data_IF_585626478322
#
_entry.id   IF_585626478322
#
_cell.length_a   1.000
_cell.length_b   1.000
_cell.length_c   1.000
_cell.angle_alpha   90.00
_cell.angle_beta   90.00
_cell.angle_gamma   90.00
#
_symmetry.space_group_name_H-M   'P 1'
#
loop_
_entity.id
_entity.type
_entity.pdbx_description
1 polymer ?
#
# COMPACT_ATOMS: atom_id res chain seq x y z
N UNK A 1 -15.33 32.17 27.47
CA UNK A 1 -15.70 32.30 26.00
C UNK A 1 -14.97 30.84 26.14
N UNK A 2 -15.87 29.61 25.79
CA UNK A 2 -15.80 28.37 26.00
C UNK A 2 -15.48 28.09 24.50
N UNK A 3 -14.39 27.13 24.04
CA UNK A 3 -14.28 26.74 22.97
C UNK A 3 -15.10 25.26 23.13
N UNK A 4 -15.88 25.40 22.16
CA UNK A 4 -16.41 24.02 22.01
C UNK A 4 -15.19 23.14 21.05
N UNK A 5 -14.58 22.25 21.53
CA UNK A 5 -13.50 21.17 20.61
C UNK A 5 -14.80 20.32 20.74
N UNK A 6 -15.09 20.77 19.06
CA UNK A 6 -16.02 19.59 18.38
C UNK A 6 -14.89 18.11 18.53
N UNK A 7 -15.90 17.11 19.13
CA UNK A 7 -15.37 16.00 19.54
C UNK A 7 -14.91 15.26 18.05
N UNK A 8 -14.47 15.82 17.21
CA UNK A 8 -14.01 14.65 15.94
C UNK A 8 -14.14 13.50 16.43
N UNK A 9 -15.05 12.25 16.26
CA UNK A 9 -15.00 10.84 16.48
C UNK A 9 -13.69 10.20 15.81
N UNK A 10 -13.06 9.71 16.78
CA UNK A 10 -11.84 9.11 16.44
C UNK A 10 -11.71 8.28 15.22
N UNK A 11 -11.49 8.05 14.01
CA UNK A 11 -10.72 7.59 12.45
C UNK A 11 -11.09 6.07 13.26
N UNK A 12 -11.75 5.40 12.20
CA UNK A 12 -11.44 3.74 12.47
C UNK A 12 -10.67 2.99 12.00
N UNK A 13 -9.84 2.51 12.53
CA UNK A 13 -8.38 1.96 12.28
C UNK A 13 -8.60 1.56 10.88
N UNK A 14 -7.57 1.84 10.49
CA UNK A 14 -7.10 1.39 8.63
C UNK A 14 -7.27 -0.34 8.36
N UNK A 15 -6.96 -1.23 9.29
CA UNK A 15 -7.41 -2.32 8.67
C UNK A 15 -8.55 -2.83 8.81
N UNK A 16 -9.74 -2.43 10.06
CA UNK A 16 -11.13 -2.49 9.63
C UNK A 16 -11.65 -2.02 8.21
N UNK A 17 -11.34 -0.15 8.57
CA UNK A 17 -11.78 0.17 6.58
C UNK A 17 -10.79 0.03 5.19
N UNK A 18 -9.94 -1.15 5.58
CA UNK A 18 -9.32 -1.55 4.34
C UNK A 18 -9.93 -3.42 4.23
N UNK A 19 -10.19 -3.56 5.68
CA UNK A 19 -11.05 -4.96 5.03
C UNK A 19 -13.00 -4.74 4.69
N UNK A 20 -13.31 -3.48 5.17
CA UNK A 20 -14.98 -3.27 4.60
C UNK A 20 -14.33 -2.90 3.26
N UNK A 21 -13.60 -1.69 2.15
CA UNK A 21 -13.09 -1.75 0.91
C UNK A 21 -13.28 -3.03 0.37
N UNK A 22 -12.24 -3.86 0.77
CA UNK A 22 -11.82 -5.24 0.30
C UNK A 22 -13.59 -5.98 -0.46
N UNK A 23 -14.13 -6.02 1.02
CA UNK A 23 -15.64 -6.41 0.38
C UNK A 23 -16.35 -5.51 -0.06
N UNK A 24 -16.46 -4.51 -0.35
CA UNK A 24 -17.22 -3.75 -1.32
C UNK A 24 -17.15 -3.74 -2.75
N UNK A 25 -15.42 -3.72 -2.63
CA UNK A 25 -15.09 -3.73 -4.19
C UNK A 25 -13.99 -4.54 -4.51
N UNK A 26 -14.02 -5.37 -3.98
CA UNK A 26 -12.98 -6.40 -4.18
C UNK A 26 -11.68 -6.06 -4.05
N UNK A 27 -10.46 -6.94 -3.62
CA UNK A 27 -9.40 -6.99 -3.37
C UNK A 27 -8.06 -6.43 -4.36
N UNK A 28 -8.52 -5.24 -4.57
CA UNK A 28 -8.00 -4.44 -5.92
C UNK A 28 -7.21 -3.00 -5.14
N UNK A 29 -5.54 -2.74 -5.42
CA UNK A 29 -5.27 -1.45 -5.35
C UNK A 29 -4.38 -1.07 -6.61
N UNK A 30 -5.00 -0.29 -7.64
CA UNK A 30 -4.52 0.07 -8.50
C UNK A 30 -3.58 1.63 -8.27
N UNK A 31 -2.33 1.34 -9.08
CA UNK A 31 -1.57 2.15 -8.88
C UNK A 31 -0.95 3.27 -9.58
N UNK A 32 -0.96 4.48 -9.08
CA UNK A 32 -0.55 5.30 -10.08
C UNK A 32 0.52 5.87 -10.26
N UNK A 33 1.26 4.93 -11.44
CA UNK A 33 2.91 4.85 -11.32
C UNK A 33 3.03 5.56 -12.78
N UNK A 34 3.29 6.93 -13.09
CA UNK A 34 3.48 7.93 -14.32
C UNK A 34 4.53 7.74 -14.75
N UNK A 35 5.06 6.15 -15.53
CA UNK A 35 6.22 6.78 -16.39
C UNK A 35 6.09 7.28 -17.14
N UNK A 36 7.23 7.62 -18.11
CA UNK A 36 7.58 8.56 -19.29
C UNK A 36 6.66 7.94 -20.45
N UNK A 37 6.71 6.47 -20.87
CA UNK A 37 6.28 6.12 -22.02
C UNK A 37 5.08 6.14 -21.82
N UNK A 38 4.26 5.88 -20.46
CA UNK A 38 2.86 6.05 -20.11
C UNK A 38 1.84 7.67 -20.45
N UNK A 39 2.89 8.50 -19.92
CA UNK A 39 2.72 9.92 -19.98
C UNK A 39 2.34 10.28 -21.87
N UNK A 40 3.61 9.54 -22.38
CA UNK A 40 3.36 9.67 -23.60
C UNK A 40 2.14 9.39 -24.60
N UNK A 41 2.36 7.86 -24.35
CA UNK A 41 1.10 6.84 -24.72
C UNK A 41 -0.39 7.66 -24.64
N UNK A 42 -0.41 8.01 -23.43
CA UNK A 42 -1.61 9.06 -23.10
C UNK A 42 -1.69 10.56 -23.76
N UNK A 43 -0.52 10.78 -24.69
CA UNK A 43 -0.89 12.11 -25.57
C UNK A 43 -0.07 12.85 -24.65
N UNK A 44 0.50 13.00 -23.17
CA UNK A 44 0.84 13.80 -22.31
C UNK A 44 2.32 13.72 -22.41
N UNK A 45 2.22 15.44 -22.08
CA UNK A 45 4.08 15.62 -21.64
C UNK A 45 4.45 15.37 -19.95
N UNK A 46 5.97 15.04 -20.38
CA UNK A 46 6.24 14.52 -19.23
C UNK A 46 6.54 15.80 -18.29
N UNK A 47 5.81 16.68 -17.68
CA UNK A 47 5.73 17.46 -16.82
C UNK A 47 4.87 17.48 -15.35
N UNK A 48 4.94 18.19 -14.88
CA UNK A 48 4.09 18.31 -13.98
C UNK A 48 2.68 18.50 -14.05
N UNK A 49 2.25 19.35 -15.30
CA UNK A 49 0.64 19.34 -15.79
C UNK A 49 0.39 18.14 -16.60
N UNK A 50 1.36 17.12 -17.02
CA UNK A 50 0.94 16.09 -17.37
C UNK A 50 1.04 14.95 -16.67
N UNK A 51 1.70 14.98 -15.57
CA UNK A 51 1.68 14.63 -14.09
C UNK A 51 0.42 14.48 -13.41
N UNK A 52 -0.08 15.61 -13.62
CA UNK A 52 -1.92 15.62 -12.96
C UNK A 52 -2.74 15.58 -13.38
N UNK A 53 -2.71 15.74 -14.75
CA UNK A 53 -3.50 14.85 -15.83
C UNK A 53 -3.43 13.83 -15.54
N UNK A 54 -2.68 12.83 -15.73
CA UNK A 54 -2.33 11.24 -15.64
C UNK A 54 -3.26 11.01 -14.45
N UNK A 55 -2.91 11.71 -13.11
CA UNK A 55 -3.25 11.15 -11.74
C UNK A 55 -4.75 11.51 -11.61
N UNK A 56 -5.52 12.39 -12.06
CA UNK A 56 -6.56 12.94 -11.90
C UNK A 56 -7.65 11.75 -12.43
N UNK A 57 -7.01 11.77 -14.05
CA UNK A 57 -8.31 10.91 -14.46
C UNK A 57 -8.01 9.52 -14.35
N UNK A 58 -6.60 9.17 -13.99
CA UNK A 58 -6.81 7.74 -13.12
C UNK A 58 -7.72 7.53 -11.56
N UNK A 59 -7.38 8.28 -11.01
CA UNK A 59 -8.71 8.64 -9.70
C UNK A 59 -10.34 8.56 -10.31
N UNK A 60 -10.29 9.80 -10.99
CA UNK A 60 -11.83 9.59 -11.97
C UNK A 60 -12.20 8.57 -12.08
N UNK A 61 -11.67 7.47 -12.75
CA UNK A 61 -11.62 6.78 -13.52
C UNK A 61 -11.95 5.28 -12.62
N UNK A 62 -11.24 5.46 -11.45
CA UNK A 62 -11.17 4.12 -10.60
C UNK A 62 -11.78 4.33 -8.93
N UNK A 63 -11.56 5.25 -8.61
CA UNK A 63 -12.36 6.02 -7.47
C UNK A 63 -13.23 5.77 -7.12
N UNK A 64 -14.12 5.28 -6.23
CA UNK A 64 -15.29 4.45 -5.61
C UNK A 64 -15.01 3.00 -6.39
N UNK A 65 -14.57 2.31 -6.62
CA UNK A 65 -14.48 1.01 -7.34
C UNK A 65 -13.35 0.20 -7.38
N UNK A 66 -12.41 0.65 -6.67
CA UNK A 66 -11.36 -0.35 -5.63
C UNK A 66 -11.14 -0.04 -4.83
N UNK A 67 -10.66 -1.09 -3.69
CA UNK A 67 -10.80 -0.80 -2.78
C UNK A 67 -9.40 0.07 -1.79
N UNK A 68 -8.39 0.33 -3.08
CA UNK A 68 -7.77 1.00 -2.46
C UNK A 68 -7.03 1.65 -4.03
N UNK A 69 -6.23 2.82 -4.06
CA UNK A 69 -5.15 3.25 -5.28
C UNK A 69 -3.64 3.57 -4.20
N UNK A 70 -3.14 3.07 -5.03
CA UNK A 70 -1.55 3.26 -5.03
C UNK A 70 -0.55 4.31 -5.50
N UNK A 71 -0.69 5.89 -4.93
CA UNK A 71 0.49 6.57 -5.89
C UNK A 71 1.94 6.57 -5.15
N UNK A 72 2.77 5.96 -6.38
CA UNK A 72 4.55 5.77 -6.19
C UNK A 72 4.56 7.18 -6.65
N UNK A 73 5.44 7.89 -5.41
CA UNK A 73 5.82 8.93 -4.83
C UNK A 73 6.90 9.10 -5.91
N UNK A 74 7.86 8.14 -6.35
CA UNK A 74 9.32 8.61 -6.95
C UNK A 74 8.81 9.53 -8.33
N UNK A 75 7.90 9.07 -8.38
CA UNK A 75 7.27 9.38 -9.99
C UNK A 75 6.98 10.94 -10.01
N UNK A 76 6.28 11.14 -8.77
CA UNK A 76 5.77 12.71 -8.36
C UNK A 76 7.45 13.65 -7.85
N UNK A 77 8.92 13.05 -7.16
CA UNK A 77 9.51 13.27 -6.64
C UNK A 77 10.17 14.03 -7.38
N UNK A 78 10.46 13.33 -8.64
CA UNK A 78 11.20 13.84 -10.13
C UNK A 78 11.06 14.72 -10.33
N UNK A 79 10.12 15.69 -10.26
CA UNK A 79 9.33 17.15 -10.82
C UNK A 79 9.80 18.19 -9.93
N UNK A 80 10.10 17.79 -8.41
CA UNK A 80 10.34 18.30 -7.35
C UNK A 80 9.07 18.93 -6.55
N UNK A 81 9.11 20.30 -6.80
CA UNK A 81 7.65 20.97 -5.82
C UNK A 81 6.79 20.62 -6.35
N UNK A 82 6.65 21.40 -8.12
CA UNK A 82 5.05 21.27 -8.96
C UNK A 82 5.16 19.74 -9.00
N UNK A 83 5.59 19.03 -8.78
CA UNK A 83 5.36 16.99 -8.62
C UNK A 83 4.71 16.52 -7.67
N UNK A 84 5.81 17.40 -5.96
CA UNK A 84 4.89 17.06 -4.81
C UNK A 84 3.12 17.91 -4.66
N UNK A 85 3.46 19.26 -4.98
CA UNK A 85 2.20 19.81 -5.08
C UNK A 85 0.94 19.00 -5.97
N UNK A 86 1.14 17.77 -6.99
CA UNK A 86 0.36 17.25 -7.63
C UNK A 86 -0.14 15.55 -7.17
N UNK A 87 1.29 15.81 -6.05
CA UNK A 87 0.84 14.39 -5.47
C UNK A 87 0.55 14.76 -3.64
N UNK A 88 0.32 15.90 -3.63
CA UNK A 88 -0.96 16.52 -2.56
C UNK A 88 -2.41 16.69 -3.42
N UNK A 89 -2.29 17.23 -4.15
CA UNK A 89 -4.02 17.35 -4.98
C UNK A 89 -4.33 15.90 -5.18
N UNK A 90 -3.72 15.08 -5.73
CA UNK A 90 -4.13 13.35 -5.69
C UNK A 90 -4.58 12.78 -4.88
N UNK A 91 -3.70 12.69 -3.76
CA UNK A 91 -4.03 12.28 -2.07
C UNK A 91 -5.93 13.17 -1.90
N UNK A 92 -5.83 14.37 -1.88
CA UNK A 92 -6.73 15.25 -1.74
C UNK A 92 -8.14 14.33 -2.49
N UNK A 93 -8.04 14.86 -3.56
CA UNK A 93 -9.01 13.54 -4.40
C UNK A 93 -9.56 12.22 -4.31
N UNK A 94 -8.28 12.00 -3.71
CA UNK A 94 -8.65 10.05 -3.48
C UNK A 94 -9.63 10.31 -1.93
N UNK A 95 -9.12 10.72 -0.75
CA UNK A 95 -10.15 11.42 -0.01
C UNK A 95 -11.49 11.71 0.10
N UNK A 96 -11.93 12.71 -1.27
CA UNK A 96 -12.62 13.32 -1.41
C UNK A 96 -13.50 12.12 -2.64
N UNK A 97 -13.14 11.27 -2.66
CA UNK A 97 -14.07 10.07 -3.92
C UNK A 97 -13.90 9.06 -3.02
N UNK A 98 -13.76 8.63 -1.11
CA UNK A 98 -13.34 8.31 -0.22
C UNK A 98 -13.20 6.13 -0.42
N UNK A 99 -12.14 6.67 -1.54
CA UNK A 99 -11.00 5.65 -1.71
C UNK A 99 -9.55 5.61 -1.32
N UNK A 100 -9.60 5.06 -0.40
CA UNK A 100 -8.27 4.44 0.60
C UNK A 100 -6.93 4.49 -0.02
N UNK A 101 -5.94 4.91 0.29
CA UNK A 101 -4.64 6.06 -0.29
C UNK A 101 -3.60 4.91 0.71
N UNK A 102 -3.01 4.16 -0.47
CA UNK A 102 -1.71 3.67 -0.15
C UNK A 102 -0.38 4.26 -0.94
N UNK A 103 0.15 5.31 0.34
CA UNK A 103 0.84 5.96 -0.49
C UNK A 103 2.98 5.17 -0.59
N UNK A 104 2.84 5.25 -1.46
CA UNK A 104 4.24 4.03 -2.07
C UNK A 104 5.45 4.93 -1.55
N UNK A 105 5.58 5.25 -0.44
CA UNK A 105 7.13 6.23 0.11
C UNK A 105 8.27 5.13 0.26
N UNK A 106 8.22 4.82 0.69
CA UNK A 106 9.39 3.71 1.16
C UNK A 106 10.47 4.14 2.46
N UNK A 107 9.95 5.21 3.13
CA UNK A 107 10.58 6.11 4.17
C UNK A 107 11.28 4.59 4.72
N UNK A 108 12.16 4.86 5.91
CA UNK A 108 13.02 4.17 6.87
C UNK A 108 13.85 5.51 7.60
N UNK A 109 13.92 5.45 8.80
CA UNK A 109 15.00 5.91 9.68
C UNK A 109 14.66 6.03 11.12
N UNK A 110 15.53 6.59 12.08
CA UNK A 110 15.74 6.34 13.35
C UNK A 110 14.87 8.00 13.86
N UNK A 111 14.04 7.83 14.99
CA UNK A 111 14.10 8.42 16.09
C UNK A 111 13.49 9.82 15.90
N UNK A 112 13.98 11.07 15.77
CA UNK A 112 13.26 12.36 15.34
C UNK A 112 12.82 12.59 13.98
N UNK A 113 14.13 11.73 12.86
CA UNK A 113 14.09 12.14 11.82
C UNK A 113 12.84 10.91 11.60
N UNK A 114 12.59 9.59 11.91
CA UNK A 114 11.10 9.05 11.08
C UNK A 114 10.00 9.47 11.96
N UNK A 115 10.21 10.26 12.97
CA UNK A 115 9.13 11.10 13.56
C UNK A 115 8.46 12.55 12.62
N UNK A 116 9.29 13.18 11.88
CA UNK A 116 9.59 13.85 10.61
C UNK A 116 8.79 13.03 9.46
N UNK A 117 9.06 12.34 9.12
CA UNK A 117 8.35 10.87 8.02
C UNK A 117 6.89 10.88 8.71
N UNK A 118 7.05 10.52 9.46
CA UNK A 118 5.38 9.89 9.84
C UNK A 118 4.77 11.46 10.48
N UNK A 119 4.63 12.37 10.40
CA UNK A 119 4.19 13.41 10.21
C UNK A 119 3.82 14.33 9.63
N UNK A 120 4.99 14.16 8.25
CA UNK A 120 4.62 14.22 6.72
C UNK A 120 3.47 13.86 6.17
N UNK A 121 3.15 12.78 6.57
CA UNK A 121 2.27 11.24 6.08
C UNK A 121 1.28 10.96 6.71
N UNK A 122 1.61 11.00 7.80
CA UNK A 122 0.15 10.07 8.76
C UNK A 122 -0.58 11.10 9.90
N UNK A 123 0.18 12.70 9.59
CA UNK A 123 -1.04 13.38 10.57
C UNK A 123 -2.10 13.69 9.64
N UNK A 124 -3.06 13.96 10.33
CA UNK A 124 -4.36 14.72 9.89
C UNK A 124 -4.22 16.30 9.10
N UNK A 125 -3.03 17.00 9.25
CA UNK A 125 -2.84 18.09 9.03
C UNK A 125 -2.17 18.29 8.03
N UNK A 126 -0.92 17.33 7.70
CA UNK A 126 -0.28 17.21 6.66
C UNK A 126 -0.86 17.53 4.92
N UNK A 127 -0.18 17.99 4.46
CA UNK A 127 -0.95 18.08 3.27
C UNK A 127 -0.45 16.70 2.23
N UNK A 128 0.56 16.21 2.84
CA UNK A 128 0.49 14.84 1.77
C UNK A 128 0.09 13.63 2.97
N UNK A 129 -0.63 13.87 3.75
CA UNK A 129 -1.51 12.57 4.27
C UNK A 129 -2.37 11.70 3.84
N UNK A 130 -1.94 10.21 3.73
CA UNK A 130 -2.58 9.29 3.43
C UNK A 130 -2.82 8.41 4.04
N UNK A 131 -3.86 7.17 3.50
CA UNK A 131 -4.62 6.24 4.47
C UNK A 131 -3.32 5.49 5.01
N UNK A 132 -2.80 5.22 4.22
CA UNK A 132 -1.68 4.33 4.47
C UNK A 132 -0.45 4.71 3.69
N UNK A 133 1.09 4.14 4.19
CA UNK A 133 2.37 4.13 3.82
C UNK A 133 2.81 3.34 3.97
N UNK A 134 4.38 2.91 2.77
CA UNK A 134 5.00 1.95 3.07
C UNK A 134 6.36 2.60 3.30
N UNK A 135 7.07 1.49 4.36
CA UNK A 135 7.90 1.87 5.04
C UNK A 135 9.23 0.90 5.13
N UNK A 136 10.46 0.97 4.95
CA UNK A 136 11.48 0.08 4.86
C UNK A 136 12.19 -0.25 6.40
N UNK A 137 11.96 -1.49 6.30
CA UNK A 137 12.86 -1.79 8.46
C UNK A 137 14.24 -2.11 8.34
N UNK A 138 15.16 -1.30 6.88
CA UNK A 138 16.64 -1.69 6.73
C UNK A 138 17.00 -1.52 7.88
N UNK A 139 16.87 -0.09 8.55
CA UNK A 139 17.41 0.15 10.52
C UNK A 139 16.65 -0.34 11.24
N UNK A 140 15.54 -1.73 11.36
CA UNK A 140 15.44 -2.58 12.30
C UNK A 140 13.80 -2.42 12.86
N UNK A 141 12.91 -3.05 12.56
CA UNK A 141 11.11 -2.63 13.21
C UNK A 141 11.09 -1.81 13.91
N UNK A 142 11.90 -1.99 15.35
CA UNK A 142 11.35 -1.04 16.41
C UNK A 142 11.82 0.65 15.66
N UNK A 143 13.09 0.67 14.84
CA UNK A 143 13.41 2.30 14.24
C UNK A 143 11.79 2.72 13.95
N UNK A 144 10.94 1.74 13.29
CA UNK A 144 9.74 2.28 12.79
C UNK A 144 8.49 2.81 13.63
N UNK A 145 8.96 2.61 15.26
CA UNK A 145 7.59 2.96 16.31
C UNK A 145 7.42 4.31 15.91
N UNK A 146 8.09 5.92 15.64
CA UNK A 146 7.27 6.95 15.17
C UNK A 146 6.39 6.45 14.57
N UNK A 147 6.51 6.06 13.41
CA UNK A 147 5.22 5.69 12.41
C UNK A 147 4.25 5.00 12.75
N UNK A 148 4.49 3.96 13.25
CA UNK A 148 3.43 2.73 14.00
C UNK A 148 2.83 3.49 14.83
N UNK A 149 3.05 4.24 16.03
CA UNK A 149 2.55 5.12 16.90
C UNK A 149 1.40 6.01 16.76
N UNK A 150 2.11 7.09 15.77
CA UNK A 150 1.02 7.63 15.14
C UNK A 150 0.35 7.39 14.31
N UNK A 151 0.24 6.29 12.99
CA UNK A 151 -0.44 5.45 12.50
C UNK A 151 -1.70 4.76 13.48
N UNK A 152 -1.23 4.48 14.57
CA UNK A 152 -2.67 4.05 15.23
C UNK A 152 -3.10 4.98 16.19
N UNK A 153 -2.85 5.80 16.16
CA UNK A 153 -2.72 7.26 16.88
C UNK A 153 -4.36 7.84 16.18
N UNK A 154 -3.73 7.93 14.71
CA UNK A 154 -4.33 8.71 13.95
C UNK A 154 -5.75 7.90 12.95
N UNK A 155 -5.44 6.60 13.28
CA UNK A 155 -6.79 5.13 12.73
C UNK A 155 -6.00 5.19 11.59
N UNK A 156 -4.45 5.30 11.25
CA UNK A 156 -3.89 5.19 9.55
C UNK A 156 -3.53 4.04 10.04
N UNK A 157 -2.66 3.38 8.59
CA UNK A 157 -2.26 2.20 8.44
C UNK A 157 -0.74 2.32 7.56
N UNK A 158 0.07 1.31 7.95
CA UNK A 158 1.30 0.84 7.56
C UNK A 158 1.75 -0.39 7.00
N UNK A 159 2.30 0.08 5.67
CA UNK A 159 2.97 -1.23 4.98
C UNK A 159 4.27 -1.29 5.29
N UNK A 160 5.11 -2.57 5.75
CA UNK A 160 6.40 -2.63 5.95
C UNK A 160 7.10 -3.74 5.27
N UNK A 161 7.75 -3.11 4.55
CA UNK A 161 8.69 -4.02 3.65
C UNK A 161 9.23 -5.47 4.16
N UNK A 162 8.63 -6.47 3.43
CA UNK A 162 9.29 -8.10 4.25
C UNK A 162 10.05 -8.78 3.18
N UNK A 163 9.12 -9.19 2.46
CA UNK A 163 9.51 -10.05 0.80
C UNK A 163 9.30 -9.52 -0.36
N UNK A 164 10.65 -9.27 -1.04
CA UNK A 164 10.01 -8.38 -2.28
C UNK A 164 10.43 -9.59 -3.13
N UNK A 165 9.71 -9.32 -4.60
CA UNK A 165 9.94 -9.85 -5.75
C UNK A 165 11.65 -9.95 -6.74
N UNK A 166 12.08 -8.78 -6.34
CA UNK A 166 13.69 -8.22 -6.88
C UNK A 166 14.37 -9.33 -6.23
N UNK A 167 15.35 -9.69 -7.38
CA UNK A 167 16.76 -10.74 -6.61
C UNK A 167 17.30 -10.71 -5.74
N UNK A 168 17.69 -9.00 -5.41
CA UNK A 168 18.81 -8.46 -4.66
C UNK A 168 18.16 -8.48 -3.53
N UNK A 169 16.92 -8.31 -3.37
CA UNK A 169 16.31 -8.11 -2.43
C UNK A 169 16.63 -9.64 -1.01
N UNK A 170 17.31 -10.63 -1.81
CA UNK A 170 17.12 -11.84 -1.60
C UNK A 170 18.19 -11.73 -0.37
N UNK A 171 19.20 -11.33 -0.53
CA UNK A 171 20.83 -11.05 0.20
C UNK A 171 20.39 -10.72 1.46
N UNK A 172 19.25 -9.61 1.83
CA UNK A 172 19.17 -8.79 2.66
C UNK A 172 18.06 -9.66 3.53
N UNK A 173 16.76 -9.62 3.13
CA UNK A 173 15.56 -10.87 3.65
C UNK A 173 15.96 -12.27 3.67
N UNK A 174 16.46 -13.00 2.93
CA UNK A 174 16.72 -13.94 3.93
C UNK A 174 17.86 -14.15 4.46
N UNK A 175 18.83 -13.07 4.61
CA UNK A 175 19.65 -13.58 5.83
C UNK A 175 19.43 -13.81 7.12
N UNK A 176 20.21 -14.67 7.90
CA UNK A 176 19.86 -15.35 9.05
C UNK A 176 21.00 -14.45 10.18
N UNK A 177 19.72 -14.33 11.37
CA UNK A 177 20.51 -13.11 12.39
C UNK A 177 20.36 -14.63 13.83
N UNK A 178 21.21 -15.17 13.52
CA UNK A 178 21.03 -16.21 14.74
C UNK A 178 20.09 -17.12 14.13
N UNK A 179 19.19 -17.82 14.53
CA UNK A 179 18.24 -19.18 13.51
C UNK A 179 16.79 -18.53 12.55
N UNK A 180 17.04 -16.91 12.82
CA UNK A 180 15.84 -16.33 12.21
C UNK A 180 16.08 -15.50 11.26
N UNK A 181 15.84 -16.06 9.68
CA UNK A 181 15.63 -15.12 9.06
C UNK A 181 15.21 -13.43 8.58
N UNK A 182 15.86 -12.56 8.58
CA UNK A 182 15.62 -10.91 8.86
C UNK A 182 14.44 -10.64 8.63
N UNK A 183 13.17 -11.25 7.25
CA UNK A 183 12.11 -11.04 6.76
C UNK A 183 10.96 -11.50 7.81
N UNK A 184 11.88 -13.08 8.43
CA UNK A 184 10.65 -13.17 9.54
C UNK A 184 10.48 -12.73 10.74
N UNK A 185 11.58 -11.39 11.13
CA UNK A 185 11.56 -10.65 12.27
C UNK A 185 10.91 -9.55 12.18
N UNK A 186 10.67 -9.54 11.01
CA UNK A 186 10.33 -7.93 10.21
C UNK A 186 8.41 -8.56 10.77
N UNK A 187 8.21 -9.99 10.42
CA UNK A 187 6.64 -10.57 10.06
C UNK A 187 6.55 -10.34 11.80
N UNK A 188 7.28 -10.90 12.27
CA UNK A 188 7.35 -11.08 13.98
C UNK A 188 6.90 -9.62 14.94
N UNK A 189 7.81 -8.93 14.32
CA UNK A 189 7.35 -7.09 14.33
C UNK A 189 5.48 -7.08 13.95
N UNK A 190 5.15 -6.97 12.56
CA UNK A 190 3.88 -6.57 12.66
C UNK A 190 2.84 -7.85 13.42
N UNK A 191 3.29 -8.68 13.72
CA UNK A 191 2.60 -9.78 14.71
C UNK A 191 2.07 -8.95 15.91
N UNK A 192 3.74 -8.65 16.30
CA UNK A 192 3.33 -8.01 17.80
C UNK A 192 2.68 -6.66 17.84
N UNK A 193 2.55 -5.73 16.49
CA UNK A 193 1.73 -4.48 16.57
C UNK A 193 0.43 -4.74 16.21
N UNK A 194 0.24 -5.91 15.76
CA UNK A 194 -1.88 -5.79 15.49
C UNK A 194 -2.16 -7.26 16.84
N UNK A 195 -1.43 -7.58 18.06
CA UNK A 195 -1.71 -7.96 18.95
C UNK A 195 -3.23 -7.99 19.07
N UNK A 196 -3.56 -6.62 19.60
CA UNK A 196 -5.21 -6.23 20.14
C UNK A 196 -5.92 -6.52 18.88
N UNK A 197 -5.62 -5.94 17.40
CA UNK A 197 -6.52 -5.96 16.60
C UNK A 197 -7.50 -7.68 16.59
N UNK A 198 -5.96 -8.52 16.71
CA UNK A 198 -5.98 -9.89 16.51
C UNK A 198 -6.83 -10.72 17.52
N UNK A 199 -6.81 -9.86 18.55
CA UNK A 199 -7.24 -10.45 19.95
C UNK A 199 -9.00 -10.05 19.98
N UNK A 200 -9.17 -8.78 19.29
CA UNK A 200 -10.75 -8.51 18.79
C UNK A 200 -11.35 -9.21 17.44
N UNK A 201 -10.89 -9.86 17.01
CA UNK A 201 -11.03 -10.18 15.39
C UNK A 201 -10.81 -9.73 14.07
N UNK A 202 -10.43 -8.49 14.34
CA UNK A 202 -10.11 -7.20 13.47
C UNK A 202 -8.62 -7.37 12.75
N UNK A 203 -8.73 -6.78 11.61
CA UNK A 203 -7.80 -7.10 10.71
C UNK A 203 -7.19 -5.73 11.30
N UNK A 204 -5.96 -6.50 11.49
CA UNK A 204 -4.73 -4.72 11.94
C UNK A 204 -4.36 -4.13 10.82
N UNK A 205 -3.88 -2.83 11.72
CA UNK A 205 -3.02 -1.62 10.58
C UNK A 205 -2.19 -1.51 10.08
N UNK A 206 -1.42 -2.37 10.62
CA UNK A 206 0.12 -2.90 9.93
C UNK A 206 -0.04 -3.84 8.95
N UNK A 207 0.43 -3.41 7.85
CA UNK A 207 0.77 -5.06 7.12
C UNK A 207 1.98 -5.04 6.42
N UNK A 208 2.07 -5.87 5.84
CA UNK A 208 3.39 -6.41 4.80
C UNK A 208 3.72 -5.98 3.71
N UNK A 209 4.35 -5.57 2.66
CA UNK A 209 4.81 -5.73 1.63
C UNK A 209 5.23 -7.34 0.99
N UNK A 210 4.13 -8.02 0.55
CA UNK A 210 4.93 -9.04 0.10
C UNK A 210 4.71 -9.76 -1.11
N UNK A 211 5.88 -10.14 -2.39
CA UNK A 211 5.42 -10.35 -3.60
C UNK A 211 5.05 -11.17 -3.97
N UNK A 212 4.23 -11.02 -4.97
CA UNK A 212 3.28 -12.26 -5.45
C UNK A 212 4.29 -13.34 -5.91
N UNK A 213 5.38 -13.29 -6.49
CA UNK A 213 6.27 -14.07 -7.28
C UNK A 213 7.26 -14.66 -5.93
N UNK A 214 7.45 -14.37 -4.99
CA UNK A 214 8.68 -15.02 -3.99
C UNK A 214 8.88 -16.59 -3.95
N UNK A 215 7.83 -16.69 -4.72
CA UNK A 215 8.13 -18.71 -4.79
C UNK A 215 7.99 -19.05 -2.81
N UNK A 216 9.01 -19.81 -2.98
CA UNK A 216 8.37 -20.82 -1.79
C UNK A 216 9.32 -19.93 -0.51
N UNK A 217 9.59 -18.77 -0.73
CA UNK A 217 10.54 -17.77 0.53
C UNK A 217 9.07 -18.08 1.79
N UNK A 218 8.05 -17.56 1.63
CA UNK A 218 7.57 -18.09 3.23
C UNK A 218 7.88 -19.00 3.73
N UNK A 219 7.96 -19.86 2.87
CA UNK A 219 7.56 -21.45 3.55
C UNK A 219 9.09 -21.64 3.85
N UNK A 220 9.96 -21.33 3.28
CA UNK A 220 11.35 -22.26 3.66
C UNK A 220 11.82 -21.05 4.57
N UNK A 221 11.41 -20.12 4.70
CA UNK A 221 11.95 -19.12 5.91
C UNK A 221 10.96 -18.87 7.39
N UNK A 222 10.11 -20.55 7.23
CA UNK A 222 9.40 -20.15 8.16
C UNK A 222 8.50 -19.00 8.42
N UNK A 223 7.98 -18.21 7.49
CA UNK A 223 7.12 -16.88 8.21
C UNK A 223 5.53 -17.50 8.17
N UNK A 224 4.82 -16.99 8.91
CA UNK A 224 3.87 -16.94 9.02
C UNK A 224 2.79 -15.69 8.94
N UNK A 225 2.48 -15.56 7.58
CA UNK A 225 1.74 -14.21 7.02
C UNK A 225 0.22 -14.33 7.89
N UNK A 226 -0.44 -15.28 8.23
CA UNK A 226 -1.82 -15.46 8.82
C UNK A 226 -1.58 -14.95 10.67
N UNK A 227 -0.82 -15.31 10.52
CA UNK A 227 -0.77 -14.88 12.35
C UNK A 227 -0.08 -12.89 12.30
N UNK A 228 0.14 -12.75 11.53
CA UNK A 228 0.45 -11.51 11.37
C UNK A 228 -0.73 -10.74 11.60
N UNK A 229 -1.39 -11.00 10.64
CA UNK A 229 -3.22 -10.49 11.02
C UNK A 229 -3.08 -8.83 10.48
N UNK A 230 -2.33 -8.48 9.42
CA UNK A 230 -2.34 -7.27 8.90
C UNK A 230 -2.31 -7.56 7.22
N UNK A 231 -3.28 -6.42 6.38
CA UNK A 231 -3.42 -6.37 5.25
C UNK A 231 -1.87 -6.95 4.35
N UNK A 232 -1.74 -7.83 3.44
CA UNK A 232 -0.71 -8.08 2.78
C UNK A 232 -1.02 -7.29 1.14
N UNK A 233 -0.34 -5.93 0.80
CA UNK A 233 -0.02 -5.46 -0.34
C UNK A 233 1.19 -6.57 -1.09
N UNK A 234 0.48 -7.36 -2.39
CA UNK A 234 0.79 -7.61 -3.06
C UNK A 234 0.84 -7.57 -4.60
N UNK A 235 2.46 -7.15 -5.18
CA UNK A 235 2.73 -6.28 -6.09
C UNK A 235 3.23 -7.96 -7.34
N UNK A 236 2.47 -7.69 -8.48
CA UNK A 236 3.23 -8.84 -9.47
C UNK A 236 2.13 -9.74 -9.22
N UNK A 237 0.11 -9.98 -9.08
CA UNK A 237 -0.53 -10.19 -9.28
C UNK A 237 -0.83 -10.04 -10.80
N UNK A 238 -1.75 -10.75 -11.68
CA UNK A 238 -2.70 -10.30 -12.64
C UNK A 238 -2.36 -10.91 -13.90
N UNK A 239 -2.47 -10.99 -15.27
CA UNK A 239 -1.80 -11.63 -16.24
C UNK A 239 -0.74 -11.85 -16.69
N UNK A 240 0.05 -11.13 -16.05
CA UNK A 240 1.99 -10.92 -16.43
C UNK A 240 2.53 -11.18 -14.88
N UNK A 241 1.77 -12.16 -14.13
CA UNK A 241 1.97 -12.29 -12.69
C UNK A 241 1.49 -13.18 -12.44
N UNK A 242 1.64 -13.75 -10.68
CA UNK A 242 1.42 -14.89 -10.03
C UNK A 242 -0.33 -14.97 -10.42
N UNK A 243 -0.23 -16.43 -11.02
CA UNK A 243 -1.81 -16.97 -10.69
C UNK A 243 -1.90 -18.12 -9.37
N UNK A 244 -3.53 -18.57 -9.91
CA UNK A 244 -3.76 -19.15 -8.79
C UNK A 244 -3.24 -20.27 -7.36
N UNK A 245 -2.16 -20.77 -8.28
CA UNK A 245 -1.20 -21.87 -7.54
C UNK A 245 0.15 -20.84 -7.03
N UNK A 246 0.83 -19.83 -7.67
CA UNK A 246 1.59 -18.91 -7.12
C UNK A 246 1.17 -18.68 -5.80
N UNK A 247 -0.08 -18.09 -5.82
CA UNK A 247 -0.58 -17.11 -4.74
C UNK A 247 -1.09 -18.07 -3.93
N UNK A 248 -1.56 -19.59 -3.76
CA UNK A 248 -1.43 -20.41 -2.78
C UNK A 248 -0.29 -20.95 -2.39
N UNK A 249 0.61 -21.24 -2.78
CA UNK A 249 2.25 -21.62 -2.75
C UNK A 249 2.62 -20.03 -1.52
N UNK A 250 2.54 -18.77 -1.85
CA UNK A 250 2.99 -17.64 -1.29
C UNK A 250 2.33 -17.60 0.14
N UNK A 251 0.82 -17.40 -0.12
CA UNK A 251 0.04 -16.39 0.75
C UNK A 251 -0.78 -17.73 1.97
N UNK A 252 -1.24 -18.95 1.19
CA UNK A 252 -1.82 -19.66 1.83
C UNK A 252 -3.10 -19.55 2.54
N UNK A 253 -3.80 -20.09 3.74
CA UNK A 253 -4.32 -19.29 4.17
C UNK A 253 -4.96 -17.78 4.45
N UNK A 254 -3.18 -16.80 4.27
CA UNK A 254 -3.51 -15.57 4.50
C UNK A 254 -4.20 -14.57 3.21
N UNK A 255 -4.74 -15.60 2.24
CA UNK A 255 -5.07 -14.90 1.17
C UNK A 255 -5.83 -14.31 0.84
N UNK A 256 -6.96 -14.24 1.91
CA UNK A 256 -8.16 -13.54 2.39
C UNK A 256 -7.54 -11.76 2.50
N UNK A 257 -6.28 -12.04 3.14
CA UNK A 257 -5.64 -10.55 3.79
C UNK A 257 -5.20 -10.01 2.83
N UNK A 258 -4.62 -10.08 1.16
CA UNK A 258 -3.87 -10.09 0.04
C UNK A 258 -4.73 -8.89 -0.26
N UNK A 259 -4.18 -7.60 -0.69
CA UNK A 259 -4.72 -6.58 -1.45
C UNK A 259 -3.63 -6.40 -2.83
N UNK A 260 -4.67 -7.12 -3.46
CA UNK A 260 -3.60 -7.40 -4.99
C UNK A 260 -3.32 -5.84 -5.58
N UNK A 261 -1.77 -5.59 -5.78
CA UNK A 261 -1.52 -4.05 -6.66
C UNK A 261 -0.79 -4.50 -8.01
N UNK A 262 -1.48 -3.83 -8.88
CA UNK A 262 -1.39 -3.42 -10.13
C UNK A 262 -1.40 -2.26 -10.66
N UNK A 263 -0.78 -1.86 -11.98
CA UNK A 263 -0.64 -0.11 -11.98
C UNK A 263 -0.70 -0.34 -14.18
N UNK A 264 0.60 -0.91 -14.43
CA UNK A 264 0.83 -1.42 -15.84
C UNK A 264 -0.50 -1.90 -16.56
N UNK A 265 -1.12 -3.02 -15.42
CA UNK A 265 -2.19 -3.90 -16.41
C UNK A 265 -3.72 -3.04 -16.65
N UNK A 266 -3.84 -2.04 -15.70
CA UNK A 266 -4.75 -0.95 -15.73
C UNK A 266 -4.50 0.24 -16.32
N UNK A 267 -3.27 1.18 -16.12
CA UNK A 267 -3.01 2.42 -16.83
C UNK A 267 -2.76 1.95 -18.03
N UNK A 268 -2.46 0.93 -18.75
CA UNK A 268 -1.97 1.34 -20.75
C UNK A 268 -3.66 1.15 -21.12
N UNK A 269 -4.66 1.41 -20.51
CA UNK A 269 -6.23 0.71 -20.61
C UNK A 269 -6.35 2.73 -21.22
N UNK A 270 -5.64 3.22 -20.67
CA UNK A 270 -5.47 4.98 -20.98
C UNK A 270 -5.12 5.58 -22.30
N UNK A 271 -5.69 7.03 -22.23
CA UNK A 271 -6.16 7.43 -21.05
C UNK A 271 -7.49 7.76 -21.18
N UNK A 272 -8.77 6.81 -21.99
CA UNK A 272 -9.98 7.13 -21.60
C UNK A 272 -10.02 6.36 -19.98
N UNK A 273 -10.95 7.14 -19.17
CA UNK A 273 -11.67 7.08 -18.12
C UNK A 273 -12.57 5.55 -18.31
N UNK A 274 -13.43 5.40 -19.03
CA UNK A 274 -14.19 4.30 -19.47
C UNK A 274 -12.88 3.26 -19.66
N UNK A 275 -12.44 3.17 -20.31
CA UNK A 275 -11.24 2.34 -20.71
C UNK A 275 -10.80 1.86 -19.38
N UNK A 276 -10.37 2.75 -18.64
CA UNK A 276 -9.16 2.58 -17.26
C UNK A 276 -10.58 1.91 -16.59
N UNK A 277 -11.18 2.22 -16.18
CA UNK A 277 -12.45 1.65 -15.35
C UNK A 277 -12.99 0.18 -15.42
N UNK A 278 -12.99 -0.34 -17.31
CA UNK A 278 -13.43 -1.32 -17.61
C UNK A 278 -12.05 -2.30 -17.10
N UNK A 279 -10.93 -1.58 -17.19
CA UNK A 279 -9.55 -2.82 -16.99
C UNK A 279 -9.33 -2.84 -15.73
N UNK A 280 -9.95 -1.46 -14.33
CA UNK A 280 -9.88 -1.89 -13.50
C UNK A 280 -10.93 -3.24 -12.91
N UNK A 281 -12.13 -3.37 -12.79
CA UNK A 281 -12.74 -4.12 -12.87
C UNK A 281 -12.42 -4.92 -13.51
N UNK A 282 -11.86 -5.47 -14.44
CA UNK A 282 -11.50 -6.57 -14.68
C UNK A 282 -10.38 -7.00 -13.97
N UNK A 283 -9.40 -6.26 -13.38
CA UNK A 283 -8.48 -6.83 -12.95
C UNK A 283 -8.81 -6.93 -11.30
N UNK A 284 -9.99 -6.30 -10.65
CA UNK A 284 -10.67 -6.89 -9.71
C UNK A 284 -10.57 -8.08 -9.74
N UNK A 285 -11.84 -8.42 -11.09
CA UNK A 285 -12.64 -9.45 -10.67
C UNK A 285 -11.60 -10.56 -10.88
N UNK A 286 -10.29 -10.44 -11.91
CA UNK A 286 -9.47 -11.89 -11.43
C UNK A 286 -8.50 -11.77 -10.48
N UNK A 287 -8.35 -10.98 -9.58
CA UNK A 287 -7.78 -10.97 -8.61
C UNK A 287 -8.72 -11.58 -7.39
N UNK A 288 -10.08 -11.57 -7.22
CA UNK A 288 -10.92 -12.05 -6.37
C UNK A 288 -11.18 -13.59 -6.63
N UNK A 289 -11.07 -13.75 -8.28
CA UNK A 289 -10.97 -15.44 -8.71
C UNK A 289 -9.85 -15.77 -7.99
N UNK A 290 -8.80 -15.59 -8.24
CA UNK A 290 -7.26 -16.02 -7.91
C UNK A 290 -7.44 -15.80 -6.49
N UNK A 291 -7.52 -15.05 -5.32
CA UNK A 291 -7.23 -15.21 -4.05
C UNK A 291 -8.37 -15.80 -3.61
N UNK A 292 -9.46 -16.49 -4.15
CA UNK A 292 -10.46 -17.57 -3.45
C UNK A 292 -10.04 -19.05 -2.67
#
# INVERSE_FOLDING_TARGET
MSSAAAHQGSRRPFGSRLADAMDDHGPLCVGIDPHPNLLVAWGLADSAAGLRDFALRTIDAVGGHVAAVKPQSAFFERHGSDGIAVLEEALAALRDVGTLSVLDVKRGDIGSTMAGYAQAYLSDDAPLAADSITVSPYLGYGSLSPALDLAEASGRGVFVLALTSNPEGAAVQHAVNGERAVAAGVVEGVTASNATASGEGRLGSVGLVVGATVGEAVSRLGIDLLRANGPLLAPGIGAQGAGPAELESVFGSARRHVLASTSRGVLKAGPSIEALRTAALAATHEAAAALR
#
